data_IF_408857075772
#
_entry.id   IF_408857075772
#
_cell.length_a   1.000
_cell.length_b   1.000
_cell.length_c   1.000
_cell.angle_alpha   90.00
_cell.angle_beta   90.00
_cell.angle_gamma   90.00
#
_symmetry.space_group_name_H-M   'P 1'
#
loop_
_entity.id
_entity.type
_entity.pdbx_description
1 polymer ?
#
# COMPACT_ATOMS: atom_id res chain seq x y z
N UNK A 1 21.04 16.40 -3.34
CA UNK A 1 19.89 15.88 -3.68
C UNK A 1 18.69 15.44 -3.12
N UNK A 2 17.21 15.48 -2.76
CA UNK A 2 16.18 15.21 -1.94
C UNK A 2 16.23 13.87 -1.93
N UNK A 3 16.30 12.85 -3.08
CA UNK A 3 16.21 11.54 -2.55
C UNK A 3 18.03 10.71 -2.16
N UNK A 4 18.92 11.13 -2.29
CA UNK A 4 20.19 10.85 -1.35
C UNK A 4 19.73 11.03 0.20
N UNK A 5 19.48 12.48 0.15
CA UNK A 5 19.38 12.69 1.69
C UNK A 5 18.20 12.34 2.50
N UNK A 6 17.32 11.89 1.96
CA UNK A 6 16.36 11.10 2.58
C UNK A 6 16.70 9.78 2.79
N UNK A 7 17.16 9.08 1.70
CA UNK A 7 17.51 7.37 2.03
C UNK A 7 19.16 7.76 2.63
N UNK A 8 19.70 8.67 3.35
CA UNK A 8 20.71 8.54 4.00
C UNK A 8 19.95 8.90 5.41
N UNK A 9 18.92 9.56 5.52
CA UNK A 9 18.61 9.83 6.66
C UNK A 9 17.78 8.19 7.71
N UNK A 10 17.20 7.94 6.74
CA UNK A 10 16.71 6.27 7.26
C UNK A 10 17.64 5.46 7.80
N UNK A 11 18.86 5.62 7.47
CA UNK A 11 19.87 5.35 8.37
C UNK A 11 19.75 4.88 10.29
N UNK A 12 18.94 5.90 10.43
CA UNK A 12 18.17 6.58 11.93
C UNK A 12 16.75 6.91 11.67
N UNK A 13 16.09 6.54 11.87
CA UNK A 13 14.89 6.45 11.33
C UNK A 13 14.34 8.21 12.94
N UNK A 14 14.66 7.14 14.24
CA UNK A 14 13.95 8.51 15.35
C UNK A 14 14.89 9.36 15.52
N UNK A 15 15.95 9.12 15.39
CA UNK A 15 16.57 11.04 15.57
C UNK A 15 16.88 11.84 14.17
N UNK A 16 16.19 11.68 13.08
CA UNK A 16 16.13 12.60 11.42
C UNK A 16 14.59 12.24 11.19
N UNK A 17 13.55 12.06 12.21
CA UNK A 17 12.59 11.96 11.79
C UNK A 17 11.72 13.60 11.19
N UNK A 18 12.15 14.52 11.90
CA UNK A 18 11.80 16.05 11.54
C UNK A 18 12.29 16.37 10.18
N UNK A 19 13.70 16.35 9.94
CA UNK A 19 14.11 16.22 8.31
C UNK A 19 13.23 15.14 7.37
N UNK A 20 13.05 13.81 8.12
CA UNK A 20 12.61 12.69 7.26
C UNK A 20 11.08 13.79 6.65
N UNK A 21 10.31 14.31 7.70
CA UNK A 21 9.09 14.88 6.96
C UNK A 21 8.94 15.78 6.21
N UNK A 22 10.26 16.65 5.99
CA UNK A 22 10.31 17.91 5.32
C UNK A 22 10.52 17.04 3.61
N UNK A 23 11.08 15.87 3.77
CA UNK A 23 11.77 15.59 2.18
C UNK A 23 10.71 14.20 2.00
N UNK A 24 9.70 13.99 2.47
CA UNK A 24 8.98 12.70 1.84
C UNK A 24 7.28 13.27 2.30
N UNK A 25 6.38 12.69 2.10
CA UNK A 25 5.44 12.85 1.93
C UNK A 25 4.92 11.82 3.47
N UNK A 26 3.79 12.65 4.37
CA UNK A 26 2.93 11.73 4.71
C UNK A 26 2.17 10.54 4.90
N UNK A 27 2.32 10.46 3.05
CA UNK A 27 1.68 8.71 2.87
C UNK A 27 2.95 8.19 2.86
N UNK A 28 4.16 8.69 2.24
CA UNK A 28 5.14 7.67 2.02
C UNK A 28 6.17 7.67 3.36
N UNK A 29 5.98 8.38 4.22
CA UNK A 29 6.49 7.64 5.36
C UNK A 29 6.37 6.58 5.92
N UNK A 30 5.50 6.47 5.92
CA UNK A 30 4.80 4.74 7.07
C UNK A 30 5.32 4.07 5.78
N UNK A 31 5.50 4.00 4.76
CA UNK A 31 5.75 2.96 3.64
C UNK A 31 7.11 2.79 3.42
N UNK A 32 8.16 4.15 4.04
CA UNK A 32 9.71 3.86 3.99
C UNK A 32 9.84 3.57 5.43
N UNK A 33 9.36 3.60 6.08
CA UNK A 33 9.69 3.41 7.75
C UNK A 33 9.13 2.10 8.03
N UNK A 34 8.50 1.59 7.38
CA UNK A 34 7.45 0.09 7.71
C UNK A 34 9.04 -1.27 7.88
N UNK A 35 8.99 -1.65 9.02
CA UNK A 35 9.65 -2.69 9.15
C UNK A 35 11.38 -2.14 9.63
N UNK A 36 11.63 -1.02 9.72
CA UNK A 36 13.01 -0.34 10.27
C UNK A 36 13.07 0.03 11.41
N UNK A 37 11.96 -0.23 12.15
CA UNK A 37 11.96 0.12 13.54
C UNK A 37 13.11 -0.33 14.12
N UNK A 38 13.25 -1.62 14.27
CA UNK A 38 14.27 -2.61 14.86
C UNK A 38 15.17 -3.02 14.23
N UNK A 39 15.92 -2.08 12.92
CA UNK A 39 17.10 -2.67 12.11
C UNK A 39 17.59 -1.22 11.75
N UNK A 40 19.07 -1.66 11.52
CA UNK A 40 19.76 -0.54 11.08
C UNK A 40 20.31 -0.83 9.46
N UNK A 41 19.45 0.17 9.00
CA UNK A 41 20.04 0.45 7.26
C UNK A 41 20.92 0.99 6.92
N UNK A 42 21.91 0.35 6.35
CA UNK A 42 23.11 0.89 5.37
C UNK A 42 23.07 1.16 4.70
N UNK A 43 22.69 2.57 3.49
CA UNK A 43 22.50 2.67 2.57
C UNK A 43 23.55 3.95 1.66
N UNK A 44 24.11 3.66 0.52
CA UNK A 44 24.80 4.52 0.07
C UNK A 44 24.73 4.83 -1.40
N UNK A 45 25.35 5.84 -1.72
CA UNK A 45 24.71 5.97 -3.93
C UNK A 45 26.33 5.73 -3.90
N UNK A 46 26.48 4.75 -5.00
CA UNK A 46 28.07 5.06 -5.45
C UNK A 46 28.10 5.94 -6.99
N UNK A 47 27.40 5.26 -7.62
CA UNK A 47 27.48 6.29 -9.07
C UNK A 47 26.20 6.41 -9.84
N UNK A 48 26.31 7.42 -10.76
CA UNK A 48 24.88 7.41 -11.66
C UNK A 48 25.13 7.25 -12.56
N UNK A 49 24.59 5.72 -12.77
CA UNK A 49 24.93 5.19 -14.24
C UNK A 49 24.15 6.00 -15.44
N UNK A 50 23.00 6.39 -15.16
CA UNK A 50 22.57 7.24 -16.44
C UNK A 50 22.03 8.50 -15.79
N UNK A 51 21.96 9.43 -15.97
CA UNK A 51 20.90 10.81 -15.63
C UNK A 51 19.86 10.59 -15.05
N UNK A 52 19.29 11.27 -14.40
CA UNK A 52 17.84 10.94 -14.20
C UNK A 52 16.81 11.92 -15.10
N UNK A 53 15.90 10.90 -15.41
CA UNK A 53 14.84 11.34 -16.46
C UNK A 53 13.54 11.62 -16.14
N UNK A 54 12.85 12.52 -16.34
CA UNK A 54 11.62 12.76 -16.41
C UNK A 54 10.47 12.03 -16.93
N UNK A 55 9.85 11.22 -16.38
CA UNK A 55 9.13 10.04 -17.23
C UNK A 55 7.25 10.35 -17.77
N UNK A 56 7.16 11.14 -16.72
CA UNK A 56 5.74 11.45 -16.70
C UNK A 56 5.21 12.74 -15.65
N UNK A 57 4.41 13.41 -15.99
CA UNK A 57 4.12 14.84 -15.06
C UNK A 57 2.71 14.72 -15.02
N UNK A 58 2.10 14.76 -14.23
CA UNK A 58 0.20 15.17 -13.44
C UNK A 58 -0.07 15.93 -12.76
N UNK A 59 -1.00 16.76 -13.05
CA UNK A 59 -1.67 17.52 -11.72
C UNK A 59 -2.91 17.16 -11.48
N UNK A 60 -3.22 17.06 -10.08
CA UNK A 60 -4.62 16.70 -9.64
C UNK A 60 -4.92 17.83 -8.45
N UNK A 61 -6.34 17.53 -8.50
CA UNK A 61 -7.41 18.86 -7.98
C UNK A 61 -7.72 17.80 -6.51
N UNK A 62 -7.24 18.00 -5.52
CA UNK A 62 -8.00 17.20 -4.20
C UNK A 62 -8.81 18.49 -3.74
N UNK A 63 -9.70 18.13 -3.59
CA UNK A 63 -11.36 18.12 -3.20
C UNK A 63 -11.62 20.05 -3.54
N UNK A 64 -11.12 20.74 -3.43
CA UNK A 64 -11.31 22.38 -4.27
C UNK A 64 -10.35 22.44 -5.45
N UNK A 65 -10.89 22.67 -6.30
CA UNK A 65 -10.24 23.72 -7.14
C UNK A 65 -9.16 24.27 -7.32
N UNK A 66 -9.06 24.80 -5.63
CA UNK A 66 -7.77 25.80 -5.56
C UNK A 66 -6.47 25.13 -4.58
N UNK A 67 -6.66 23.41 -4.37
CA UNK A 67 -5.58 22.60 -3.72
C UNK A 67 -5.26 21.80 -5.16
N UNK A 68 -3.90 22.16 -6.10
CA UNK A 68 -3.83 21.84 -7.09
C UNK A 68 -2.19 20.69 -6.45
N UNK A 69 -2.23 19.57 -6.93
CA UNK A 69 -1.01 18.44 -6.02
C UNK A 69 -0.50 18.58 -7.70
N UNK A 70 0.68 18.70 -7.86
CA UNK A 70 1.81 18.28 -9.05
C UNK A 70 2.35 17.00 -8.64
N UNK A 71 2.63 16.00 -9.30
CA UNK A 71 3.22 14.74 -9.24
C UNK A 71 4.48 14.53 -10.80
N UNK A 72 5.43 14.34 -10.13
CA UNK A 72 6.27 14.34 -11.73
C UNK A 72 6.80 12.84 -11.03
N UNK A 73 7.01 11.92 -12.06
CA UNK A 73 7.73 10.56 -12.10
C UNK A 73 9.09 10.52 -12.49
N UNK A 74 9.93 10.36 -11.88
CA UNK A 74 11.51 10.51 -12.38
C UNK A 74 12.53 8.97 -12.37
N UNK A 75 12.42 8.63 -13.44
CA UNK A 75 13.32 7.64 -13.81
C UNK A 75 14.55 7.52 -13.35
N UNK A 76 14.88 7.07 -12.10
CA UNK A 76 16.57 6.94 -12.04
C UNK A 76 17.20 5.62 -11.97
N UNK A 77 18.61 5.77 -12.67
CA UNK A 77 19.14 4.43 -12.93
C UNK A 77 20.65 4.76 -12.08
N UNK A 78 21.23 4.02 -11.46
CA UNK A 78 22.28 4.29 -10.29
C UNK A 78 22.84 3.02 -9.44
N UNK A 79 24.19 3.07 -9.52
CA UNK A 79 24.77 1.92 -8.74
C UNK A 79 24.70 2.32 -6.88
N UNK A 80 23.85 1.45 -6.18
CA UNK A 80 23.84 1.82 -4.82
C UNK A 80 24.10 0.54 -4.03
N UNK A 81 25.02 0.74 -2.60
CA UNK A 81 25.22 -0.39 -1.76
C UNK A 81 23.89 -0.37 -0.39
N UNK A 82 23.31 -1.55 0.00
CA UNK A 82 22.26 -1.81 0.80
C UNK A 82 22.62 -3.06 1.47
N UNK A 83 22.45 -2.66 2.52
CA UNK A 83 22.81 -3.58 3.52
C UNK A 83 21.69 -3.42 4.98
N UNK A 84 21.19 -4.52 5.12
CA UNK A 84 19.77 -4.36 6.43
C UNK A 84 20.32 -5.27 7.35
N UNK A 85 20.57 -4.50 8.90
CA UNK A 85 20.99 -5.24 9.90
C UNK A 85 20.08 -5.39 10.78
N UNK A 86 20.06 -6.56 11.64
CA UNK A 86 18.59 -7.05 12.87
C UNK A 86 19.24 -6.20 14.06
N UNK A 87 18.51 -6.29 14.82
CA UNK A 87 18.85 -5.51 16.66
C UNK A 87 20.25 -6.17 16.91
N UNK A 88 20.62 -7.15 16.49
CA UNK A 88 22.10 -7.44 17.09
C UNK A 88 23.12 -7.17 16.57
N UNK A 89 23.12 -6.69 15.05
CA UNK A 89 24.15 -6.50 14.51
C UNK A 89 24.28 -7.24 13.28
N UNK A 90 23.77 -7.84 13.24
CA UNK A 90 23.55 -9.35 11.91
C UNK A 90 23.04 -8.75 10.55
N UNK A 91 23.50 -9.11 9.74
CA UNK A 91 23.32 -9.04 8.16
C UNK A 91 21.81 -9.55 8.00
N UNK A 92 21.21 -9.28 7.43
CA UNK A 92 20.31 -9.95 7.07
C UNK A 92 19.90 -10.11 5.61
N UNK A 93 19.79 -8.77 5.05
CA UNK A 93 19.88 -8.34 3.16
C UNK A 93 20.67 -7.04 3.12
N UNK A 94 20.87 -7.96 1.44
CA UNK A 94 22.20 -7.13 0.99
C UNK A 94 23.42 -7.82 0.93
N UNK A 95 24.33 -6.46 1.00
CA UNK A 95 26.07 -6.58 1.05
C UNK A 95 26.38 -5.31 0.94
N UNK A 96 26.90 -5.24 2.44
CA UNK A 96 27.74 -3.69 2.47
C UNK A 96 28.64 -3.59 1.75
N UNK A 97 29.03 -4.08 1.04
CA UNK A 97 30.54 -3.76 -0.02
C UNK A 97 30.06 -3.93 -1.62
N UNK A 98 28.94 -4.82 -1.52
CA UNK A 98 28.51 -5.12 -3.17
C UNK A 98 27.73 -3.96 -3.74
N UNK A 99 27.60 -3.25 -4.79
CA UNK A 99 26.86 -2.45 -5.24
C UNK A 99 26.21 -3.02 -6.09
N UNK A 100 25.08 -3.09 -6.04
CA UNK A 100 24.18 -3.14 -7.39
C UNK A 100 23.57 -2.33 -8.39
N UNK A 101 23.39 -2.19 -9.11
CA UNK A 101 22.52 -1.12 -10.32
C UNK A 101 20.99 -1.69 -10.29
N UNK A 102 20.05 -0.79 -10.33
CA UNK A 102 19.23 -0.20 -9.56
C UNK A 102 18.14 0.62 -10.50
N UNK A 103 17.61 0.59 -11.01
CA UNK A 103 16.13 1.17 -12.10
C UNK A 103 15.19 1.40 -11.46
N UNK A 104 15.00 2.49 -10.69
CA UNK A 104 13.61 3.16 -10.38
C UNK A 104 12.95 3.98 -10.58
N UNK A 105 11.80 3.94 -10.34
CA UNK A 105 10.54 5.22 -10.95
C UNK A 105 9.94 5.77 -9.60
N UNK A 106 10.84 7.02 -9.32
CA UNK A 106 10.80 7.80 -8.05
C UNK A 106 9.70 8.88 -8.28
N UNK A 107 8.71 8.79 -7.10
CA UNK A 107 7.21 9.70 -7.27
C UNK A 107 7.70 10.75 -6.66
N UNK A 108 7.50 12.59 -7.07
CA UNK A 108 7.86 13.77 -6.07
C UNK A 108 6.74 14.38 -6.28
N UNK A 109 5.83 14.43 -5.24
CA UNK A 109 4.85 15.91 -5.21
C UNK A 109 5.32 16.95 -4.69
N UNK A 110 4.76 17.96 -4.79
CA UNK A 110 4.68 19.02 -4.41
C UNK A 110 3.14 19.69 -4.67
N UNK A 111 2.90 20.00 -3.26
CA UNK A 111 1.47 21.31 -3.61
C UNK A 111 1.85 22.40 -3.77
N UNK A 112 1.47 22.40 -5.27
CA UNK A 112 1.85 23.87 -5.97
C UNK A 112 0.52 25.50 -6.12
N UNK A 113 -0.50 24.99 -5.51
CA UNK A 113 -1.39 26.02 -4.95
C UNK A 113 -0.44 26.90 -3.23
N UNK A 114 0.54 26.35 -2.74
CA UNK A 114 0.94 26.40 -1.75
C UNK A 114 2.17 27.27 -2.41
N UNK A 115 2.49 28.30 -1.36
CA UNK A 115 4.01 29.36 -1.76
C UNK A 115 4.67 28.88 -1.80
N UNK A 116 4.82 28.03 -0.40
CA UNK A 116 5.98 27.35 0.49
C UNK A 116 6.32 25.80 0.34
N UNK A 117 5.40 25.85 -1.23
CA UNK A 117 5.14 23.98 -1.25
C UNK A 117 6.67 23.48 -1.98
N UNK A 118 6.94 22.92 -1.15
CA UNK A 118 8.38 21.55 -1.90
C UNK A 118 8.25 20.22 -2.20
N UNK A 119 8.89 19.78 -3.37
CA UNK A 119 9.20 19.09 -4.00
C UNK A 119 9.46 17.47 -2.60
N UNK A 120 8.89 16.92 -2.66
CA UNK A 120 8.47 16.05 -1.51
C UNK A 120 8.83 14.60 -2.35
N UNK A 121 9.23 13.56 -1.49
CA UNK A 121 9.02 11.93 -2.32
C UNK A 121 7.68 11.43 -1.72
N UNK A 122 6.71 11.15 -2.44
CA UNK A 122 5.61 10.76 -2.62
C UNK A 122 5.23 8.95 -2.59
N UNK A 123 6.01 8.24 -3.09
CA UNK A 123 6.87 6.80 -3.65
C UNK A 123 7.62 6.47 -4.67
N UNK A 124 7.30 5.07 -4.53
CA UNK A 124 8.27 4.43 -5.57
C UNK A 124 7.00 3.45 -7.20
N UNK A 125 7.09 3.79 -7.63
CA UNK A 125 6.48 2.47 -8.61
C UNK A 125 7.70 1.51 -9.12
N UNK A 126 6.90 -0.01 -8.94
CA UNK A 126 7.53 -1.40 -9.22
C UNK A 126 6.79 -1.73 -10.48
N UNK A 127 7.48 -1.71 -11.64
CA UNK A 127 6.99 -2.07 -12.52
C UNK A 127 7.38 -3.82 -12.71
N UNK A 128 5.95 -4.35 -13.07
CA UNK A 128 6.20 -5.77 -13.02
C UNK A 128 6.90 -6.67 -13.81
N UNK A 129 7.56 -5.85 -14.93
CA UNK A 129 8.71 -6.93 -15.07
C UNK A 129 9.90 -6.49 -14.76
N UNK A 130 10.36 -5.72 -13.55
CA UNK A 130 11.17 -5.57 -13.17
C UNK A 130 12.00 -7.20 -12.33
N UNK A 131 13.16 -7.16 -12.16
CA UNK A 131 13.15 -8.30 -11.45
C UNK A 131 12.73 -8.56 -10.23
N UNK A 132 12.94 -9.65 -9.63
CA UNK A 132 12.20 -9.39 -8.29
C UNK A 132 13.65 -9.32 -7.25
N UNK A 133 13.14 -8.52 -5.92
CA UNK A 133 13.90 -8.27 -4.54
C UNK A 133 14.95 -9.60 -4.38
N UNK A 134 16.56 -9.27 -4.29
CA UNK A 134 17.23 -10.70 -4.02
C UNK A 134 16.54 -11.27 -2.55
N UNK A 135 16.71 -12.17 -2.57
CA UNK A 135 16.03 -13.31 -1.71
C UNK A 135 16.90 -13.10 -0.20
N UNK A 136 16.09 -12.98 1.07
CA UNK A 136 16.61 -12.61 2.52
C UNK A 136 17.68 -13.91 2.53
N UNK A 137 18.61 -13.71 3.37
CA UNK A 137 19.88 -14.64 3.63
C UNK A 137 19.17 -15.72 4.77
N UNK A 138 17.82 -15.27 5.73
CA UNK A 138 16.86 -16.36 6.37
C UNK A 138 16.05 -17.32 5.50
N UNK A 139 15.88 -18.21 6.07
CA UNK A 139 14.95 -19.11 5.33
C UNK A 139 13.30 -18.74 6.35
N UNK A 140 12.53 -19.66 5.37
CA UNK A 140 11.25 -19.44 6.25
C UNK A 140 10.43 -20.75 5.88
N UNK A 141 9.53 -21.57 6.79
CA UNK A 141 8.65 -22.40 6.63
C UNK A 141 7.06 -21.67 6.49
N UNK A 142 6.69 -21.95 5.09
CA UNK A 142 5.42 -21.80 5.16
C UNK A 142 4.54 -22.59 5.77
N UNK A 143 3.68 -22.48 6.87
CA UNK A 143 2.93 -22.98 7.32
C UNK A 143 1.67 -24.13 6.50
N UNK A 144 1.65 -25.19 6.87
CA UNK A 144 0.80 -25.75 6.17
C UNK A 144 -0.90 -25.69 6.59
N UNK A 145 -2.12 -24.61 5.87
CA UNK A 145 -2.75 -24.57 6.38
C UNK A 145 -3.82 -25.58 6.24
N UNK A 146 -4.55 -26.40 7.32
CA UNK A 146 -5.61 -27.25 6.46
C UNK A 146 -6.84 -26.74 6.15
N UNK A 147 -7.79 -27.45 5.11
CA UNK A 147 -8.96 -27.01 4.71
C UNK A 147 -9.90 -26.00 5.60
N UNK A 148 -10.16 -24.85 5.46
CA UNK A 148 -11.09 -24.44 6.67
C UNK A 148 -12.69 -25.60 6.95
N UNK A 149 -13.08 -25.06 7.89
CA UNK A 149 -14.16 -25.92 8.29
C UNK A 149 -15.43 -25.32 7.34
N UNK A 150 -16.55 -25.53 6.57
CA UNK A 150 -17.03 -25.32 6.19
C UNK A 150 -17.85 -23.95 7.36
N UNK A 151 -18.06 -22.86 6.38
CA UNK A 151 -18.91 -21.58 7.00
C UNK A 151 -20.72 -22.32 7.47
N UNK A 152 -20.64 -22.24 8.71
CA UNK A 152 -22.33 -22.49 9.65
C UNK A 152 -23.08 -21.52 8.53
N UNK A 153 -24.23 -21.57 8.34
CA UNK A 153 -25.06 -20.64 8.11
C UNK A 153 -25.63 -20.03 9.15
N UNK A 154 -25.41 -18.17 8.90
CA UNK A 154 -25.59 -17.27 9.96
C UNK A 154 -27.05 -17.21 10.20
N UNK A 155 -27.75 -18.05 11.48
CA UNK A 155 -29.07 -18.17 11.77
C UNK A 155 -29.48 -16.35 12.36
N UNK A 156 -29.35 -15.52 11.70
CA UNK A 156 -29.57 -14.35 11.57
C UNK A 156 -30.49 -13.59 10.93
N UNK A 157 -31.69 -14.59 10.61
CA UNK A 157 -33.24 -13.83 10.82
C UNK A 157 -34.00 -14.62 11.07
N UNK A 158 -34.54 -14.99 12.11
CA UNK A 158 -35.84 -15.51 13.11
C UNK A 158 -36.79 -14.77 13.94
N UNK A 159 -35.74 -13.47 14.09
CA UNK A 159 -36.99 -12.30 14.09
C UNK A 159 -37.61 -11.39 14.14
N UNK A 160 -38.05 -11.66 12.11
CA UNK A 160 -39.21 -10.44 11.80
C UNK A 160 -40.11 -11.53 11.31
N UNK A 161 -40.24 -12.61 11.79
CA UNK A 161 -41.77 -13.21 11.19
C UNK A 161 -43.11 -13.44 12.44
N UNK A 162 -42.49 -13.30 13.61
CA UNK A 162 -43.24 -13.37 14.32
C UNK A 162 -44.23 -12.21 14.93
N UNK A 163 -44.57 -10.96 14.13
CA UNK A 163 -45.50 -10.40 14.17
C UNK A 163 -46.66 -10.19 13.14
N UNK A 164 -46.98 -11.22 11.99
CA UNK A 164 -48.49 -11.10 11.22
C UNK A 164 -49.00 -12.13 11.16
N UNK A 165 -48.98 -12.96 11.95
CA UNK A 165 -50.44 -14.13 12.16
C UNK A 165 -51.53 -13.95 13.15
N UNK A 166 -51.41 -12.32 13.78
CA UNK A 166 -52.57 -11.95 14.72
C UNK A 166 -53.68 -11.17 13.75
N UNK A 167 -53.94 -11.65 12.88
CA UNK A 167 -55.38 -10.69 11.70
C UNK A 167 -55.88 -11.48 10.67
N UNK A 168 -57.18 -12.06 11.08
CA UNK A 168 -58.00 -12.44 9.71
C UNK A 168 -58.03 -14.30 9.22
N UNK A 169 -58.98 -14.73 10.01
CA UNK A 169 -59.64 -16.06 9.28
C UNK A 169 -61.07 -15.92 10.16
N UNK A 170 -62.07 -15.03 9.56
CA UNK A 170 -63.12 -15.72 9.95
C UNK A 170 -64.03 -16.53 8.99
N UNK A 171 -64.41 -17.46 9.92
CA UNK A 171 -65.06 -18.79 8.72
C UNK A 171 -66.18 -18.52 7.54
N UNK A 172 -66.15 -19.29 6.61
CA UNK A 172 -67.53 -19.88 6.44
C UNK A 172 -67.22 -21.14 5.66
N UNK A 173 -67.77 -22.57 5.69
CA UNK A 173 -67.69 -23.20 4.73
C UNK A 173 -69.45 -23.11 4.24
N UNK A 174 -69.82 -23.59 2.94
CA UNK A 174 -71.18 -23.83 2.84
C UNK A 174 -71.71 -24.14 1.47
N UNK A 175 -71.35 -24.74 0.91
CA UNK A 175 -72.21 -25.96 0.29
C UNK A 175 -72.72 -25.41 -0.87
N UNK A 176 -72.33 -26.15 -2.73
CA UNK A 176 -73.35 -27.17 -3.05
C UNK A 176 -73.96 -26.68 -4.75
N UNK A 177 -73.50 -27.54 -5.46
CA UNK A 177 -74.56 -27.65 -6.37
C UNK A 177 -73.85 -27.69 -7.98
N UNK A 178 -73.59 -28.55 -8.55
CA UNK A 178 -73.42 -29.05 -10.14
C UNK A 178 -73.96 -28.14 -10.57
N UNK A 179 -73.97 -27.87 -12.49
CA UNK A 179 -74.35 -28.58 -13.45
C UNK A 179 -74.36 -28.33 -14.25
N UNK A 180 -73.18 -28.96 -15.53
CA UNK A 180 -73.05 -29.00 -17.16
C UNK A 180 -72.83 -27.58 -18.02
N UNK A 181 -71.69 -27.72 -18.57
CA UNK A 181 -71.28 -27.57 -20.23
C UNK A 181 -72.18 -26.79 -20.32
N UNK A 182 -71.84 -25.99 -21.87
CA UNK A 182 -71.20 -26.41 -23.35
C UNK A 182 -71.09 -24.98 -23.95
N UNK A 183 -70.41 -24.90 -25.10
CA UNK A 183 -70.22 -24.16 -25.56
C UNK A 183 -69.50 -22.48 -25.69
#
# INVERSE_FOLDING_TARGET
SIYVEAQTLLHDVYKNQDRLHELVTEKAFPEMVHGLETKTMHWSLTETVEPARVVHIRTEEVLTSDNLFAQVTVRMHTKQILAIYDRFGRLMYGDPKLSKSVVEYVIFEKWISDTYGRWRIHGKVIPDWMEPRDSLIKTYRVPNFGPLPPEEPDDGDKDKAVKKEDNEEDESEGSGGSRLATA
#
